data_IF_181091733274
#
_entry.id   IF_181091733274
#
_cell.length_a   1.000
_cell.length_b   1.000
_cell.length_c   1.000
_cell.angle_alpha   90.00
_cell.angle_beta   90.00
_cell.angle_gamma   90.00
#
_symmetry.space_group_name_H-M   'P 1'
#
loop_
_entity.id
_entity.type
_entity.pdbx_description
1 polymer ?
#
# COMPACT_ATOMS: atom_id res chain seq x y z
N UNK A 1 -55.43 -7.94 -45.01
CA UNK A 1 -54.20 -7.00 -45.29
C UNK A 1 -54.03 -6.09 -44.22
N UNK A 2 -53.04 -6.40 -42.85
CA UNK A 2 -52.73 -5.39 -41.79
C UNK A 2 -51.61 -5.24 -41.90
N UNK A 3 -51.06 -3.77 -41.54
CA UNK A 3 -50.06 -3.40 -42.03
C UNK A 3 -48.97 -4.38 -41.30
N UNK A 4 -47.68 -4.12 -41.77
CA UNK A 4 -46.48 -4.86 -41.62
C UNK A 4 -46.02 -3.22 -40.99
N UNK A 5 -46.31 -2.61 -41.07
CA UNK A 5 -45.79 -0.97 -40.67
C UNK A 5 -46.22 -1.37 -39.24
N UNK A 6 -47.31 -1.70 -38.90
CA UNK A 6 -47.51 -1.64 -37.12
C UNK A 6 -46.43 -2.52 -36.00
N UNK A 7 -46.43 -3.59 -37.15
CA UNK A 7 -45.74 -4.68 -35.99
C UNK A 7 -44.12 -4.01 -35.83
N UNK A 8 -43.74 -3.46 -37.21
CA UNK A 8 -42.02 -2.64 -36.84
C UNK A 8 -42.37 -1.97 -35.88
N UNK A 9 -43.12 -1.14 -35.54
CA UNK A 9 -43.58 0.21 -34.58
C UNK A 9 -43.39 -0.50 -32.72
N UNK A 10 -43.92 -1.95 -33.15
CA UNK A 10 -44.18 -2.10 -31.51
C UNK A 10 -42.67 -3.54 -31.00
N UNK A 11 -42.21 -3.50 -31.95
CA UNK A 11 -41.39 -4.15 -31.65
C UNK A 11 -39.88 -3.21 -31.64
N UNK A 12 -40.05 -2.30 -32.18
CA UNK A 12 -38.87 -0.73 -31.99
C UNK A 12 -39.06 -0.29 -30.55
N UNK A 13 -40.48 0.04 -30.21
CA UNK A 13 -40.57 0.43 -28.88
C UNK A 13 -40.51 -0.14 -27.81
N UNK A 14 -40.72 -1.81 -27.78
CA UNK A 14 -40.69 -2.68 -26.83
C UNK A 14 -39.17 -3.14 -26.75
N UNK A 15 -38.28 -2.95 -27.91
CA UNK A 15 -36.67 -3.19 -27.43
C UNK A 15 -36.34 -1.93 -27.22
N UNK A 16 -37.02 -1.03 -27.40
CA UNK A 16 -35.94 0.43 -26.79
C UNK A 16 -36.58 0.44 -24.93
N UNK A 17 -37.78 -0.01 -24.64
CA UNK A 17 -38.31 -0.36 -23.72
C UNK A 17 -37.24 -1.20 -22.86
N UNK A 18 -37.10 -2.16 -22.86
CA UNK A 18 -36.82 -3.35 -22.08
C UNK A 18 -35.18 -2.92 -22.33
N UNK A 19 -34.86 -2.38 -23.17
CA UNK A 19 -33.18 -1.91 -23.26
C UNK A 19 -32.85 -0.31 -22.18
N UNK A 20 -33.99 0.34 -22.32
CA UNK A 20 -33.57 0.93 -21.33
C UNK A 20 -34.36 1.03 -19.60
N UNK A 21 -34.77 -0.80 -19.48
CA UNK A 21 -35.61 -0.88 -18.12
C UNK A 21 -34.04 -1.83 -18.10
N UNK A 22 -33.54 -2.67 -18.83
CA UNK A 22 -32.12 -3.48 -18.34
C UNK A 22 -31.35 -2.97 -18.43
N UNK A 23 -31.60 -1.92 -19.48
CA UNK A 23 -29.82 -0.53 -19.09
C UNK A 23 -30.26 0.03 -18.04
N UNK A 24 -30.97 0.67 -17.31
CA UNK A 24 -31.04 1.10 -15.74
C UNK A 24 -31.05 0.38 -14.88
N UNK A 25 -31.74 -0.91 -15.20
CA UNK A 25 -31.41 -2.12 -14.19
C UNK A 25 -29.58 -2.59 -14.19
N UNK A 26 -28.88 -2.35 -15.18
CA UNK A 26 -27.67 -2.31 -15.91
C UNK A 26 -27.03 -1.06 -15.09
N UNK A 27 -27.53 0.20 -15.09
CA UNK A 27 -26.76 1.26 -14.16
C UNK A 27 -26.99 1.22 -13.07
N UNK A 28 -28.19 0.66 -12.46
CA UNK A 28 -28.48 0.52 -11.14
C UNK A 28 -27.77 -0.56 -10.62
N UNK A 29 -27.80 -2.09 -11.41
CA UNK A 29 -26.63 -3.27 -10.47
C UNK A 29 -25.48 -3.21 -10.88
N UNK A 30 -25.14 -2.12 -12.39
CA UNK A 30 -23.55 -1.17 -12.68
C UNK A 30 -23.39 -0.05 -12.21
N UNK A 31 -25.02 0.15 -10.85
CA UNK A 31 -24.36 1.74 -10.37
C UNK A 31 -23.96 1.22 -9.67
N UNK A 32 -22.39 1.59 -9.37
CA UNK A 32 -21.96 2.00 -8.45
C UNK A 32 -22.40 1.84 -6.94
N UNK A 33 -22.29 0.34 -6.72
CA UNK A 33 -22.65 0.10 -5.29
C UNK A 33 -21.91 1.49 -4.30
N UNK A 34 -22.24 2.28 -3.80
CA UNK A 34 -21.74 3.06 -3.04
C UNK A 34 -21.46 2.82 -2.13
N UNK A 35 -20.10 2.40 -1.81
CA UNK A 35 -19.07 1.50 -0.68
C UNK A 35 -19.35 2.44 0.59
N UNK A 36 -20.23 1.91 1.23
CA UNK A 36 -20.87 2.53 2.40
C UNK A 36 -19.38 2.50 3.29
N UNK A 37 -18.83 3.67 4.01
CA UNK A 37 -17.62 3.35 4.43
C UNK A 37 -18.24 4.07 6.09
N UNK A 38 -17.80 3.75 7.37
CA UNK A 38 -18.34 3.92 8.69
C UNK A 38 -16.76 4.95 9.27
N UNK A 39 -17.21 5.76 9.26
CA UNK A 39 -15.89 6.84 10.20
C UNK A 39 -16.61 7.04 11.74
N UNK A 40 -15.63 6.63 12.42
CA UNK A 40 -15.95 6.18 14.30
C UNK A 40 -14.78 7.61 14.36
N UNK A 41 -15.51 8.60 15.18
CA UNK A 41 -15.06 10.00 15.43
C UNK A 41 -15.11 9.89 17.69
N UNK A 42 -13.48 9.16 17.67
CA UNK A 42 -13.44 9.35 19.33
C UNK A 42 -13.75 10.22 20.41
N UNK A 43 -14.66 10.81 20.17
CA UNK A 43 -14.90 11.99 20.87
C UNK A 43 -16.50 11.96 20.61
N UNK A 44 -17.33 12.93 21.85
CA UNK A 44 -18.82 12.88 21.77
C UNK A 44 -19.17 13.79 20.90
N UNK A 45 -20.38 13.93 20.13
CA UNK A 45 -20.39 15.02 18.78
C UNK A 45 -20.68 16.57 19.38
N UNK A 46 -21.21 16.79 21.24
CA UNK A 46 -21.29 17.97 21.49
C UNK A 46 -19.66 18.31 22.30
N UNK A 47 -18.77 17.73 22.26
CA UNK A 47 -17.25 18.25 22.48
C UNK A 47 -16.51 18.25 21.10
N UNK A 48 -17.13 17.78 20.25
CA UNK A 48 -16.17 17.89 18.56
C UNK A 48 -15.31 19.15 17.91
N UNK A 49 -14.61 19.63 18.42
CA UNK A 49 -13.87 20.94 18.18
C UNK A 49 -14.45 21.30 16.77
N UNK A 50 -14.85 22.61 16.53
CA UNK A 50 -15.48 22.74 15.25
C UNK A 50 -14.01 22.52 14.08
N UNK A 51 -13.16 23.02 14.53
CA UNK A 51 -11.56 23.15 13.24
C UNK A 51 -11.57 21.66 12.84
N UNK A 52 -11.67 20.52 13.82
CA UNK A 52 -12.51 19.22 13.38
C UNK A 52 -13.22 18.70 12.39
N UNK A 53 -14.16 19.13 13.13
CA UNK A 53 -15.49 18.85 11.88
C UNK A 53 -15.33 19.74 11.19
N UNK A 54 -15.15 21.13 10.41
CA UNK A 54 -14.68 21.22 9.24
C UNK A 54 -13.81 19.94 8.76
N UNK A 55 -12.68 19.60 9.13
CA UNK A 55 -11.87 19.08 8.24
C UNK A 55 -12.82 17.81 8.11
N UNK A 56 -13.26 16.98 9.28
CA UNK A 56 -14.19 15.41 8.45
C UNK A 56 -15.23 15.99 7.76
N UNK A 57 -15.68 17.22 7.75
CA UNK A 57 -16.94 17.58 6.75
C UNK A 57 -15.90 17.92 5.13
N UNK A 58 -14.71 18.21 5.16
CA UNK A 58 -13.94 18.36 3.80
C UNK A 58 -13.77 16.59 3.20
N UNK A 59 -13.08 16.26 4.32
CA UNK A 59 -12.99 14.88 3.93
C UNK A 59 -14.07 14.10 3.38
N UNK A 60 -15.20 13.82 4.24
CA UNK A 60 -16.69 13.10 3.70
C UNK A 60 -16.43 13.69 2.20
N UNK A 61 -16.80 14.65 1.96
CA UNK A 61 -16.63 15.79 0.53
C UNK A 61 -16.09 15.15 -0.48
N UNK A 62 -14.67 15.14 -0.14
CA UNK A 62 -13.75 14.23 -0.65
C UNK A 62 -13.82 12.48 -0.94
N UNK A 63 -14.53 12.02 -0.06
CA UNK A 63 -15.04 10.62 -0.38
C UNK A 63 -16.17 10.33 -0.96
N UNK A 64 -17.14 11.49 -1.26
CA UNK A 64 -18.51 11.44 -1.56
C UNK A 64 -17.84 11.37 -3.24
N UNK A 65 -17.24 11.98 -3.78
CA UNK A 65 -16.95 12.66 -5.08
C UNK A 65 -16.25 11.39 -5.37
N UNK A 66 -15.73 10.39 -4.54
CA UNK A 66 -15.25 8.80 -5.19
C UNK A 66 -15.93 8.04 -5.18
N UNK A 67 -17.46 8.21 -4.88
CA UNK A 67 -18.92 7.49 -4.98
C UNK A 67 -18.85 6.10 -3.69
N UNK A 68 -18.26 6.99 -2.49
CA UNK A 68 -18.65 6.30 -1.44
C UNK A 68 -19.13 6.96 -0.49
N UNK A 69 -20.69 6.43 0.45
CA UNK A 69 -20.90 7.18 1.25
C UNK A 69 -20.58 6.74 2.37
N UNK A 70 -20.15 7.82 3.11
CA UNK A 70 -20.14 8.12 4.49
C UNK A 70 -21.25 8.12 5.68
N UNK A 71 -20.69 7.01 6.64
CA UNK A 71 -22.02 7.21 8.24
C UNK A 71 -20.86 7.80 9.19
N UNK A 72 -20.88 8.99 9.41
CA UNK A 72 -20.08 9.30 10.71
C UNK A 72 -20.72 8.73 12.29
N UNK A 73 -20.15 7.97 12.71
CA UNK A 73 -20.37 7.11 14.07
C UNK A 73 -19.10 8.44 15.38
N UNK A 74 -20.05 8.69 16.03
CA UNK A 74 -19.30 9.70 17.70
C UNK A 74 -19.54 8.65 18.54
N UNK A 75 -18.09 8.89 19.26
CA UNK A 75 -18.18 8.30 20.73
C UNK A 75 -19.58 8.90 21.62
N UNK A 76 -19.83 6.86 22.49
CA UNK A 76 -21.34 6.84 23.05
C UNK A 76 -22.43 6.65 22.01
N UNK A 77 -22.57 7.18 20.72
CA UNK A 77 -23.56 6.68 19.64
C UNK A 77 -23.28 5.67 19.19
N UNK A 78 -24.60 4.61 18.95
CA UNK A 78 -24.12 3.12 18.82
C UNK A 78 -24.00 3.19 17.89
N UNK A 79 -22.99 2.29 17.17
CA UNK A 79 -22.82 1.77 15.35
C UNK A 79 -24.05 1.15 14.88
N UNK A 80 -24.17 1.48 13.48
CA UNK A 80 -25.30 0.80 12.85
C UNK A 80 -24.68 -0.41 12.41
N UNK A 81 -25.56 -1.39 12.46
CA UNK A 81 -25.19 -2.65 11.76
C UNK A 81 -24.31 -3.06 10.94
N UNK A 82 -23.52 -3.12 11.07
CA UNK A 82 -22.11 -3.39 9.66
C UNK A 82 -22.47 -4.65 8.86
N UNK A 83 -22.22 -4.45 7.54
CA UNK A 83 -22.43 -5.10 6.49
C UNK A 83 -21.30 -6.45 7.00
N UNK A 84 -21.35 -7.79 6.39
CA UNK A 84 -20.18 -8.82 6.31
C UNK A 84 -19.32 -8.47 5.83
N UNK A 85 -18.68 -7.58 5.04
CA UNK A 85 -17.59 -7.07 4.53
C UNK A 85 -17.13 -5.96 4.98
N UNK A 86 -16.97 -4.99 6.36
CA UNK A 86 -16.95 -3.85 6.75
C UNK A 86 -16.08 -3.19 6.65
N UNK A 87 -16.08 -1.99 6.36
CA UNK A 87 -14.31 -0.94 6.27
C UNK A 87 -15.38 -0.06 7.45
N UNK A 88 -14.53 0.47 8.22
CA UNK A 88 -14.37 1.20 9.76
C UNK A 88 -13.11 2.43 9.32
N UNK A 89 -12.98 3.20 9.46
CA UNK A 89 -12.07 4.47 9.76
C UNK A 89 -12.23 4.80 10.95
N UNK A 90 -11.43 5.27 11.70
CA UNK A 90 -11.37 5.81 13.03
C UNK A 90 -10.83 7.13 13.07
N UNK A 91 -11.01 8.06 13.07
CA UNK A 91 -10.62 9.53 12.86
C UNK A 91 -9.69 9.75 14.42
N UNK A 92 -8.35 10.37 14.15
CA UNK A 92 -7.34 10.46 14.89
C UNK A 92 -6.71 11.56 14.85
N UNK A 93 -7.26 12.67 15.56
CA UNK A 93 -5.69 14.19 15.66
C UNK A 93 -5.27 14.35 16.72
N UNK A 94 -4.32 14.90 16.78
CA UNK A 94 -3.56 15.23 17.71
C UNK A 94 -1.86 14.79 17.75
N UNK A 95 -1.32 15.59 18.80
CA UNK A 95 -0.01 15.16 18.86
C UNK A 95 -0.13 14.13 20.45
N UNK A 96 0.83 12.96 19.76
CA UNK A 96 1.11 12.21 20.93
C UNK A 96 2.32 12.65 21.91
N UNK A 97 1.99 11.89 23.23
CA UNK A 97 2.80 12.45 24.67
C UNK A 97 4.21 12.60 24.56
N UNK A 98 4.84 12.77 24.97
CA UNK A 98 6.10 11.87 25.54
C UNK A 98 6.80 10.17 25.60
N UNK A 99 7.03 10.02 24.89
CA UNK A 99 7.67 8.66 24.87
C UNK A 99 7.69 8.25 26.58
N UNK A 100 8.22 6.74 27.22
CA UNK A 100 8.35 7.01 28.47
C UNK A 100 10.16 6.64 28.51
N UNK A 101 10.13 6.80 29.35
CA UNK A 101 12.18 6.47 30.14
C UNK A 101 12.22 5.33 29.91
N UNK A 102 13.18 5.11 29.58
CA UNK A 102 13.68 3.97 28.85
C UNK A 102 13.42 2.87 29.42
N UNK A 103 13.64 3.04 30.84
CA UNK A 103 13.21 1.91 31.75
C UNK A 103 11.61 1.18 31.41
N UNK A 104 10.25 2.13 31.28
CA UNK A 104 8.90 1.65 31.02
C UNK A 104 9.01 1.09 29.46
N UNK A 105 10.00 1.29 28.43
CA UNK A 105 9.73 1.03 26.98
C UNK A 105 9.31 -0.30 26.89
N UNK A 106 9.85 -0.93 27.92
CA UNK A 106 9.06 -2.46 27.46
C UNK A 106 7.43 -3.35 28.06
N UNK A 107 7.48 -2.13 29.19
CA UNK A 107 5.82 -2.33 29.57
C UNK A 107 4.53 -2.18 28.70
N UNK A 108 4.02 -3.65 28.33
CA UNK A 108 2.70 -3.63 27.62
C UNK A 108 1.71 -2.29 27.75
N UNK A 109 1.65 -2.08 26.68
CA UNK A 109 0.16 -1.26 26.44
C UNK A 109 -0.66 -0.99 27.36
N UNK A 110 -1.19 -2.02 27.58
CA UNK A 110 -2.51 -2.37 28.04
C UNK A 110 -2.60 -2.42 29.42
N UNK A 111 -1.21 -2.54 30.36
CA UNK A 111 -0.49 -2.28 31.86
C UNK A 111 -0.35 -0.67 31.29
N UNK A 112 0.27 -0.32 30.84
CA UNK A 112 0.88 1.14 30.70
C UNK A 112 -0.61 1.92 30.72
N UNK A 113 -1.51 1.98 29.94
CA UNK A 113 -2.63 2.58 29.66
C UNK A 113 -3.55 3.34 31.18
N UNK A 114 -3.37 2.27 32.20
CA UNK A 114 -3.81 2.33 33.66
C UNK A 114 -2.88 3.23 34.35
N UNK A 115 -1.63 3.44 34.13
CA UNK A 115 -0.78 4.18 35.02
C UNK A 115 -0.21 5.70 34.15
N UNK A 116 -1.05 6.43 34.55
CA UNK A 116 -0.47 8.16 34.00
C UNK A 116 0.59 8.73 33.98
N UNK A 117 1.91 7.71 34.59
CA UNK A 117 2.84 8.23 34.91
C UNK A 117 3.96 7.74 33.28
N UNK A 118 3.38 6.72 32.50
CA UNK A 118 3.81 6.07 31.94
C UNK A 118 3.00 5.77 30.56
N UNK A 119 1.79 6.29 30.77
CA UNK A 119 0.77 6.18 29.39
C UNK A 119 0.74 7.71 28.37
N UNK A 120 1.44 8.34 28.80
CA UNK A 120 1.46 9.84 28.10
C UNK A 120 1.82 9.37 26.91
N UNK A 121 2.81 8.61 26.60
CA UNK A 121 2.56 8.22 24.74
C UNK A 121 1.73 7.75 23.93
N UNK A 122 0.74 7.36 24.96
CA UNK A 122 -0.56 6.65 24.44
C UNK A 122 -1.66 7.41 24.10
N UNK A 123 -1.59 9.01 24.56
CA UNK A 123 -2.78 9.77 24.63
C UNK A 123 -1.89 10.57 22.96
N UNK A 124 -3.66 10.98 22.06
CA UNK A 124 -3.24 12.01 21.25
C UNK A 124 -4.14 13.24 21.96
N UNK A 125 -3.54 14.41 21.61
CA UNK A 125 -3.41 15.45 22.87
C UNK A 125 -4.00 16.66 21.57
N UNK A 126 -5.04 17.39 21.06
CA UNK A 126 -5.27 18.60 20.32
C UNK A 126 -6.11 19.33 21.40
N UNK A 127 -5.28 21.00 21.13
CA UNK A 127 -5.71 21.84 22.19
C UNK A 127 -6.31 21.18 23.62
N UNK A 128 -7.17 21.44 24.62
CA UNK A 128 -7.62 20.93 25.58
C UNK A 128 -8.04 19.49 25.45
N UNK A 129 -8.44 18.48 23.99
CA UNK A 129 -9.19 17.45 24.19
C UNK A 129 -7.90 16.87 23.99
N UNK A 130 -7.79 15.66 24.68
CA UNK A 130 -6.68 14.69 24.77
C UNK A 130 -7.27 13.22 24.96
N UNK A 131 -7.33 12.01 24.15
CA UNK A 131 -7.96 10.85 24.14
C UNK A 131 -6.88 9.77 23.95
N UNK A 132 -7.17 8.78 24.80
CA UNK A 132 -6.15 7.57 25.03
C UNK A 132 -6.24 6.87 24.30
N UNK A 133 -5.27 6.54 23.11
CA UNK A 133 -5.95 5.53 22.28
C UNK A 133 -5.86 4.13 22.51
N UNK A 134 -5.41 3.27 23.25
CA UNK A 134 -6.49 1.72 23.72
C UNK A 134 -7.54 2.12 24.23
N UNK A 135 -8.17 3.15 24.88
CA UNK A 135 -9.41 3.29 25.15
C UNK A 135 -10.79 2.99 24.33
N UNK A 136 -9.90 3.72 23.02
CA UNK A 136 -10.87 3.95 21.61
C UNK A 136 -11.34 2.42 21.20
N UNK A 137 -10.16 1.46 21.69
CA UNK A 137 -10.59 0.41 21.02
C UNK A 137 -12.08 -0.32 21.98
N UNK A 138 -12.01 0.22 23.12
CA UNK A 138 -13.16 -0.18 24.42
C UNK A 138 -14.26 0.46 24.09
N UNK A 139 -14.19 1.77 23.58
CA UNK A 139 -15.26 2.48 23.76
C UNK A 139 -15.96 2.17 22.09
N UNK A 140 -15.26 2.11 20.39
CA UNK A 140 -15.72 1.20 19.56
C UNK A 140 -16.44 -0.37 19.96
N UNK A 141 -15.78 -1.14 20.86
CA UNK A 141 -16.91 -2.49 21.54
C UNK A 141 -18.11 -2.02 21.96
N UNK A 142 -18.08 -1.15 23.35
CA UNK A 142 -19.28 -0.92 23.70
C UNK A 142 -20.15 -0.10 22.59
N UNK A 143 -19.97 0.51 21.91
CA UNK A 143 -20.70 1.08 21.09
C UNK A 143 -21.36 0.20 19.86
N UNK A 144 -20.82 -1.07 19.89
CA UNK A 144 -21.16 -2.37 19.15
C UNK A 144 -20.07 -3.01 17.43
N UNK A 145 -19.26 -2.54 18.07
CA UNK A 145 -18.18 -2.48 16.63
C UNK A 145 -18.36 -4.04 16.49
N UNK A 146 -18.34 -4.94 17.91
CA UNK A 146 -17.58 -6.44 17.07
C UNK A 146 -18.82 -7.21 17.68
N UNK A 147 -20.23 -6.56 17.78
CA UNK A 147 -21.48 -7.37 18.33
C UNK A 147 -21.92 -8.36 17.00
N UNK A 148 -21.48 -8.54 16.00
CA UNK A 148 -21.75 -9.30 14.93
C UNK A 148 -20.66 -10.54 14.55
N UNK A 149 -19.78 -10.62 15.12
CA UNK A 149 -18.48 -11.61 14.88
C UNK A 149 -19.42 -12.82 16.00
N UNK A 150 -19.01 -13.81 15.57
CA UNK A 150 -19.45 -14.86 15.95
C UNK A 150 -18.70 -16.23 15.45
N UNK A 151 -18.55 -17.29 16.06
CA UNK A 151 -17.27 -18.62 15.70
C UNK A 151 -18.04 -19.05 14.29
N UNK A 152 -18.93 -18.67 13.59
CA UNK A 152 -19.66 -19.03 12.75
C UNK A 152 -19.97 -18.03 11.36
N UNK A 153 -19.15 -16.81 11.78
CA UNK A 153 -19.69 -15.79 11.11
C UNK A 153 -18.74 -15.53 10.01
N UNK A 154 -19.41 -15.28 9.03
CA UNK A 154 -18.71 -14.91 7.26
C UNK A 154 -18.00 -13.52 7.68
N UNK A 155 -18.09 -12.48 8.34
CA UNK A 155 -17.80 -11.45 8.87
C UNK A 155 -16.49 -11.34 8.75
N UNK A 156 -16.24 -10.22 8.32
CA UNK A 156 -14.38 -9.66 7.64
C UNK A 156 -14.42 -8.35 7.81
N UNK A 157 -13.65 -7.81 8.52
CA UNK A 157 -13.24 -5.87 9.22
C UNK A 157 -12.18 -5.34 8.58
N UNK A 158 -12.40 -4.48 7.66
CA UNK A 158 -10.83 -3.52 7.59
C UNK A 158 -11.32 -2.24 8.75
N UNK A 159 -10.55 -1.94 9.95
CA UNK A 159 -10.65 -1.19 10.58
C UNK A 159 -9.13 0.07 10.15
N UNK A 160 -9.41 1.10 9.84
CA UNK A 160 -8.36 2.01 9.04
C UNK A 160 -7.90 3.33 10.20
N UNK A 161 -6.86 3.28 10.68
CA UNK A 161 -6.59 4.61 11.86
C UNK A 161 -6.11 5.67 11.51
N UNK A 162 -7.32 6.87 11.20
CA UNK A 162 -6.32 7.53 10.20
C UNK A 162 -5.41 8.75 11.76
N UNK A 163 -4.60 8.83 11.59
CA UNK A 163 -3.48 9.39 12.53
C UNK A 163 -3.25 10.35 11.77
N UNK A 164 -3.65 11.64 12.21
CA UNK A 164 -3.13 13.51 11.86
C UNK A 164 -2.60 14.09 12.80
N UNK A 165 -1.50 14.25 12.54
CA UNK A 165 -0.39 14.98 13.39
C UNK A 165 0.67 13.93 14.47
N UNK A 166 0.20 12.65 13.90
CA UNK A 166 0.66 11.85 15.16
C UNK A 166 2.72 11.31 14.80
N UNK A 167 2.76 11.88 13.38
CA UNK A 167 4.76 11.41 13.03
C UNK A 167 5.07 10.14 13.38
N UNK A 168 6.20 10.20 13.91
CA UNK A 168 6.45 8.96 14.05
C UNK A 168 5.90 7.67 15.38
N UNK A 169 5.36 8.41 16.38
CA UNK A 169 4.19 7.53 16.96
C UNK A 169 2.89 6.85 16.87
N UNK A 170 2.68 7.32 15.72
CA UNK A 170 1.26 6.58 14.78
C UNK A 170 1.78 4.72 14.81
N UNK A 171 2.38 4.48 14.80
CA UNK A 171 2.55 3.16 14.74
C UNK A 171 2.35 2.41 16.04
N UNK A 172 3.60 3.20 16.80
CA UNK A 172 2.96 2.31 18.70
C UNK A 172 1.60 2.88 19.11
N UNK A 173 0.88 3.47 18.47
CA UNK A 173 -0.09 4.04 18.75
C UNK A 173 -1.32 2.98 18.06
N UNK A 174 -0.86 2.75 16.91
CA UNK A 174 -2.11 1.90 15.88
C UNK A 174 -1.90 0.35 16.50
N UNK A 175 -0.13 -0.27 17.23
CA UNK A 175 0.08 -1.42 18.13
C UNK A 175 -0.94 -1.34 19.27
N UNK A 176 -0.87 -0.27 20.21
CA UNK A 176 -1.33 0.15 21.45
C UNK A 176 -3.22 0.10 21.24
N UNK A 177 -3.62 0.17 19.89
CA UNK A 177 -4.97 -0.15 20.01
C UNK A 177 -5.39 -1.28 19.62
N UNK A 178 -4.37 -2.35 18.83
CA UNK A 178 -4.70 -3.01 18.50
C UNK A 178 -4.73 -4.36 19.64
N UNK A 179 -3.42 -4.04 20.60
CA UNK A 179 -3.39 -4.93 21.74
C UNK A 179 -4.37 -4.73 22.74
N UNK A 180 -5.44 -3.54 22.80
CA UNK A 180 -6.30 -3.28 23.94
C UNK A 180 -7.97 -4.24 22.86
N UNK A 181 -7.50 -3.78 21.81
CA UNK A 181 -9.15 -4.88 20.65
C UNK A 181 -8.86 -6.52 21.03
N UNK A 182 -7.49 -6.78 21.13
CA UNK A 182 -7.29 -8.59 20.81
C UNK A 182 -7.61 -9.12 22.84
N UNK A 183 -7.92 -7.93 23.06
CA UNK A 183 -8.38 -8.82 24.83
C UNK A 183 -10.08 -9.11 24.88
N UNK A 184 -10.80 -8.76 23.83
CA UNK A 184 -12.16 -9.39 23.70
C UNK A 184 -12.67 -11.15 22.60
N UNK A 185 -12.70 -11.80 23.15
CA UNK A 185 -13.00 -13.17 22.72
C UNK A 185 -13.73 -13.10 21.00
N UNK A 186 -14.14 -11.86 20.84
CA UNK A 186 -15.30 -12.16 19.43
C UNK A 186 -13.98 -11.51 18.17
N UNK A 187 -12.69 -10.54 18.94
CA UNK A 187 -12.12 -10.07 18.00
C UNK A 187 -11.13 -11.66 17.43
N UNK A 188 -10.77 -12.67 17.97
CA UNK A 188 -10.19 -13.99 18.10
C UNK A 188 -11.28 -14.54 16.80
N UNK A 189 -12.57 -14.39 16.69
CA UNK A 189 -13.61 -14.86 16.35
C UNK A 189 -13.87 -14.71 14.38
N UNK A 190 -13.39 -13.66 14.35
CA UNK A 190 -12.84 -12.83 12.84
C UNK A 190 -12.11 -12.73 12.22
N UNK A 191 -11.88 -12.46 10.61
CA UNK A 191 -11.47 -12.01 9.81
C UNK A 191 -11.01 -10.44 9.94
N UNK A 192 -10.33 -9.49 11.00
CA UNK A 192 -10.20 -8.28 11.51
C UNK A 192 -8.68 -7.69 11.25
N UNK A 193 -9.02 -6.99 10.21
CA UNK A 193 -7.65 -6.26 9.95
C UNK A 193 -7.42 -4.83 10.02
N UNK A 194 -6.39 -4.67 10.67
CA UNK A 194 -5.83 -3.13 11.23
C UNK A 194 -5.12 -2.84 10.22
N UNK A 195 -5.21 -1.09 9.80
CA UNK A 195 -3.96 -0.21 9.27
C UNK A 195 -4.48 1.17 9.58
N UNK A 196 -2.78 1.76 8.94
CA UNK A 196 -2.95 2.58 10.18
C UNK A 196 -2.49 3.66 9.19
N UNK A 197 -3.08 5.32 9.02
CA UNK A 197 -2.20 6.11 8.25
C UNK A 197 -1.88 7.12 8.47
N UNK A 198 -0.47 7.53 9.04
CA UNK A 198 -0.20 8.69 9.52
C UNK A 198 -0.31 9.74 8.52
N UNK A 199 -0.55 10.78 8.88
CA UNK A 199 -0.68 11.70 7.79
C UNK A 199 -0.19 14.20 8.76
N UNK A 200 -0.47 14.47 8.22
CA UNK A 200 -0.89 16.01 9.14
C UNK A 200 -1.92 16.27 8.58
N UNK A 201 -3.19 17.12 9.28
CA UNK A 201 -4.41 17.49 8.70
C UNK A 201 -4.20 18.67 7.76
N UNK A 202 -3.01 19.25 7.85
CA UNK A 202 -2.66 20.16 6.60
C UNK A 202 -2.61 20.13 5.38
N UNK A 203 -2.09 18.47 5.11
CA UNK A 203 -2.19 18.07 3.96
C UNK A 203 -3.68 17.35 3.42
N UNK A 204 -4.74 17.46 4.02
CA UNK A 204 -6.06 16.77 3.78
C UNK A 204 -6.21 18.18 3.12
N UNK A 205 -6.16 19.40 3.67
CA UNK A 205 -6.81 20.71 2.88
C UNK A 205 -5.96 21.13 1.53
N UNK A 206 -4.73 20.40 1.04
CA UNK A 206 -4.00 20.89 0.24
C UNK A 206 -3.83 20.12 -1.20
N UNK A 207 -4.31 18.68 -0.94
CA UNK A 207 -4.31 17.57 -1.62
C UNK A 207 -5.65 17.09 -2.00
N UNK A 208 -6.10 17.78 -3.40
CA UNK A 208 -7.52 17.22 -3.57
C UNK A 208 -7.58 15.82 -4.40
N UNK A 209 -6.20 15.26 -4.88
CA UNK A 209 -6.09 14.19 -5.73
C UNK A 209 -5.49 13.45 -5.28
N UNK A 210 -4.53 12.96 -4.18
CA UNK A 210 -3.86 12.27 -3.83
C UNK A 210 -4.56 11.21 -2.27
N UNK A 211 -4.56 9.91 -2.30
CA UNK A 211 -4.59 9.12 -1.15
C UNK A 211 -3.79 9.31 -0.12
N UNK A 212 -3.97 9.69 1.14
CA UNK A 212 -2.54 9.69 2.39
C UNK A 212 -1.43 8.68 2.06
N UNK A 213 -0.64 9.05 2.56
CA UNK A 213 0.23 8.42 2.49
C UNK A 213 0.38 6.84 3.47
N UNK A 214 0.51 5.45 2.83
CA UNK A 214 -0.02 4.76 3.34
C UNK A 214 0.55 3.85 3.96
N UNK A 215 0.35 3.41 5.03
CA UNK A 215 1.67 2.38 6.02
C UNK A 215 0.87 1.09 6.54
N UNK A 216 0.80 -0.08 6.35
CA UNK A 216 0.42 -1.18 6.69
C UNK A 216 1.02 -2.23 7.63
N UNK A 217 0.14 -2.44 8.60
CA UNK A 217 0.53 -3.61 9.39
C UNK A 217 -0.64 -5.10 9.06
N UNK A 218 0.02 -5.82 8.84
CA UNK A 218 -0.65 -7.35 8.22
C UNK A 218 -0.58 -8.14 9.50
N UNK A 219 -1.50 -8.65 10.37
CA UNK A 219 -1.71 -9.74 11.34
C UNK A 219 -1.67 -11.01 10.64
N UNK A 220 -0.95 -11.72 10.23
CA UNK A 220 -1.59 -13.28 9.92
C UNK A 220 -2.06 -13.85 11.41
N UNK A 221 -2.94 -15.03 11.55
CA UNK A 221 -3.60 -15.69 12.46
C UNK A 221 -2.27 -15.95 13.57
N UNK A 222 -1.22 -16.05 13.15
CA UNK A 222 0.24 -16.34 14.01
C UNK A 222 0.37 -15.49 14.82
N UNK A 223 0.45 -13.89 15.14
CA UNK A 223 0.56 -12.60 15.52
C UNK A 223 1.73 -12.15 15.12
N UNK A 224 2.15 -12.73 13.92
CA UNK A 224 3.56 -11.93 13.67
C UNK A 224 3.61 -10.92 12.29
N UNK A 225 4.21 -9.70 12.60
CA UNK A 225 3.70 -8.32 12.16
C UNK A 225 4.57 -8.06 10.62
N UNK A 226 3.77 -8.59 9.78
CA UNK A 226 4.60 -8.58 8.40
C UNK A 226 3.93 -7.43 7.53
N UNK A 227 4.62 -6.05 7.86
CA UNK A 227 4.82 -5.31 6.86
C UNK A 227 4.41 -5.30 5.65
N UNK A 228 4.10 -5.02 4.86
CA UNK A 228 3.65 -5.09 2.97
C UNK A 228 5.05 -4.80 2.61
N UNK A 229 5.84 -3.87 3.20
CA UNK A 229 7.09 -3.33 2.95
C UNK A 229 8.61 -4.33 3.29
N UNK A 230 8.03 -5.33 4.11
CA UNK A 230 8.83 -6.17 4.31
C UNK A 230 8.50 -7.79 3.11
N UNK A 231 7.05 -7.80 3.13
CA UNK A 231 6.46 -8.63 2.03
C UNK A 231 7.11 -8.07 0.62
N UNK A 232 7.06 -6.80 0.30
CA UNK A 232 7.72 -6.85 -0.83
C UNK A 232 8.97 -6.86 -0.62
N UNK A 233 10.30 -6.32 0.42
CA UNK A 233 11.63 -6.55 0.18
C UNK A 233 12.13 -8.04 0.32
N UNK A 234 10.77 -8.58 0.74
CA UNK A 234 11.45 -10.38 0.74
C UNK A 234 10.97 -10.86 -0.24
N UNK A 235 9.98 -10.56 -1.09
CA UNK A 235 9.87 -11.10 -2.57
C UNK A 235 10.78 -10.47 -3.12
N UNK A 236 11.11 -8.97 -3.14
CA UNK A 236 11.83 -8.56 -4.44
C UNK A 236 13.53 -9.09 -3.67
N UNK A 237 13.86 -9.60 -2.59
CA UNK A 237 15.35 -9.59 -1.89
C UNK A 237 15.69 -11.21 -1.70
N UNK A 238 14.82 -12.08 -2.44
CA UNK A 238 15.09 -13.20 -2.45
C UNK A 238 15.87 -13.51 -3.61
N UNK A 239 16.84 -14.17 -3.45
CA UNK A 239 17.87 -14.59 -4.83
C UNK A 239 17.21 -15.19 -6.09
N UNK A 240 15.97 -15.31 -5.56
CA UNK A 240 15.32 -16.40 -6.77
C UNK A 240 14.60 -14.95 -7.21
N UNK A 241 13.76 -14.09 -7.06
CA UNK A 241 13.34 -13.14 -7.68
C UNK A 241 14.34 -11.63 -7.57
N UNK A 242 15.52 -12.23 -7.70
CA UNK A 242 16.26 -10.58 -8.15
C UNK A 242 16.15 -10.43 -9.71
N UNK A 243 16.27 -9.13 -10.54
CA UNK A 243 16.52 -9.47 -11.99
C UNK A 243 17.82 -10.30 -11.85
N UNK A 244 18.16 -11.11 -12.88
CA UNK A 244 19.07 -12.02 -13.54
C UNK A 244 19.97 -11.57 -14.91
N UNK A 245 20.79 -11.70 -14.99
CA UNK A 245 21.83 -11.07 -16.39
C UNK A 245 22.60 -12.32 -16.68
N UNK A 246 21.95 -13.25 -17.87
CA UNK A 246 22.28 -14.61 -18.65
C UNK A 246 23.47 -14.42 -19.32
N UNK A 247 24.58 -15.28 -19.38
CA UNK A 247 25.71 -15.23 -20.08
C UNK A 247 25.83 -15.02 -21.34
N UNK A 248 24.59 -15.20 -21.74
CA UNK A 248 24.08 -15.13 -23.27
C UNK A 248 23.94 -13.58 -23.53
N UNK A 249 23.42 -12.96 -22.71
CA UNK A 249 23.20 -11.56 -22.56
C UNK A 249 24.56 -11.14 -22.58
N UNK A 250 25.21 -11.04 -21.72
CA UNK A 250 26.63 -10.89 -21.81
C UNK A 250 27.38 -11.23 -22.62
N UNK A 251 27.65 -12.16 -23.24
CA UNK A 251 27.83 -12.61 -24.71
C UNK A 251 27.92 -11.83 -25.96
N UNK A 252 26.19 -11.47 -25.86
CA UNK A 252 26.04 -10.78 -27.08
C UNK A 252 26.30 -9.12 -26.60
N UNK A 253 26.24 -8.80 -25.24
CA UNK A 253 26.90 -7.31 -24.99
C UNK A 253 28.40 -7.41 -25.33
N UNK A 254 29.33 -8.49 -24.90
CA UNK A 254 30.83 -8.25 -25.34
C UNK A 254 30.71 -8.05 -26.78
N UNK A 255 30.15 -8.92 -27.39
CA UNK A 255 30.89 -8.89 -28.70
C UNK A 255 30.08 -7.67 -29.92
N UNK A 256 28.95 -6.89 -29.43
CA UNK A 256 28.45 -5.65 -29.89
C UNK A 256 29.60 -4.31 -29.66
N UNK A 257 30.15 -4.98 -28.18
CA UNK A 257 31.32 -3.95 -27.73
C UNK A 257 32.77 -4.06 -28.49
N UNK A 258 32.94 -5.60 -28.92
CA UNK A 258 34.42 -6.00 -29.57
C UNK A 258 33.38 -5.94 -30.82
N UNK A 259 32.62 -5.72 -31.94
CA UNK A 259 32.83 -5.32 -32.87
C UNK A 259 32.90 -3.48 -33.14
N UNK A 260 32.10 -3.27 -32.22
CA UNK A 260 32.45 -1.56 -32.44
C UNK A 260 34.05 -1.05 -32.27
N UNK A 261 34.75 -2.32 -31.24
CA UNK A 261 36.21 -1.57 -31.12
C UNK A 261 36.88 -2.02 -32.30
N UNK A 262 36.35 -3.05 -32.91
CA UNK A 262 37.40 -3.41 -34.04
C UNK A 262 36.66 -2.91 -35.58
N UNK A 263 35.94 -1.76 -35.43
CA UNK A 263 36.02 -1.20 -36.49
C UNK A 263 36.79 0.12 -36.71
N UNK A 264 37.84 0.63 -35.77
CA UNK A 264 38.54 1.70 -35.49
C UNK A 264 39.80 1.31 -36.04
N UNK A 265 39.81 2.40 -36.89
CA UNK A 265 41.36 2.66 -38.14
C UNK A 265 40.26 2.19 -39.29
N UNK A 266 39.55 2.01 -39.48
CA UNK A 266 38.39 1.84 -40.85
C UNK A 266 38.75 -0.29 -41.04
N UNK A 267 38.67 -0.96 -39.82
CA UNK A 267 38.12 -2.09 -39.58
C UNK A 267 39.96 -2.69 -39.36
N UNK A 268 40.85 -2.07 -39.45
CA UNK A 268 42.24 -3.02 -39.22
C UNK A 268 42.32 -3.07 -37.65
N UNK A 269 41.75 -2.74 -36.95
CA UNK A 269 41.89 -2.77 -35.71
C UNK A 269 41.40 -4.24 -35.15
N UNK A 270 40.06 -4.43 -35.81
CA UNK A 270 39.54 -5.94 -36.06
C UNK A 270 40.64 -7.09 -36.66
N UNK A 271 41.34 -7.01 -38.29
CA UNK A 271 42.06 -7.71 -38.06
C UNK A 271 43.25 -8.09 -37.53
N UNK A 272 43.58 -7.02 -36.72
CA UNK A 272 45.01 -7.63 -36.42
C UNK A 272 44.69 -7.97 -34.98
N UNK A 273 44.06 -8.11 -33.76
CA UNK A 273 43.35 -8.26 -33.04
C UNK A 273 43.48 -7.12 -31.61
N UNK A 274 43.91 -5.77 -32.01
CA UNK A 274 43.99 -4.78 -31.47
C UNK A 274 42.88 -4.23 -30.37
N UNK A 275 41.86 -4.82 -29.80
CA UNK A 275 40.05 -4.29 -29.67
C UNK A 275 40.77 -3.96 -27.86
N UNK A 276 41.53 -4.66 -27.38
CA UNK A 276 42.23 -4.00 -26.34
C UNK A 276 42.47 -2.88 -25.90
N UNK A 277 43.50 -2.58 -27.11
CA UNK A 277 44.13 -1.15 -27.27
C UNK A 277 42.80 -0.20 -26.98
N UNK A 278 42.25 -0.30 -27.56
CA UNK A 278 40.98 0.69 -28.33
C UNK A 278 40.25 0.88 -26.87
N UNK A 279 40.26 -0.28 -25.72
CA UNK A 279 39.54 -0.74 -24.78
C UNK A 279 39.77 0.15 -23.26
N UNK A 280 39.05 0.79 -22.01
CA UNK A 280 39.19 0.90 -21.12
C UNK A 280 39.43 -0.10 -20.19
N UNK A 281 40.61 -0.01 -19.59
CA UNK A 281 40.85 -1.44 -18.30
C UNK A 281 39.60 -1.24 -17.52
N UNK A 282 38.95 -0.33 -16.96
CA UNK A 282 37.27 -0.22 -16.40
C UNK A 282 36.35 -1.55 -17.25
N UNK A 283 36.15 -1.20 -18.62
CA UNK A 283 35.64 -2.06 -19.38
C UNK A 283 36.55 -3.33 -19.78
N UNK A 284 37.48 -3.87 -19.48
CA UNK A 284 38.21 -5.05 -19.96
C UNK A 284 38.09 -5.84 -18.50
N UNK A 285 37.94 -4.83 -17.26
CA UNK A 285 37.62 -5.92 -16.35
C UNK A 285 36.44 -6.39 -15.57
N UNK A 286 35.55 -5.16 -16.23
CA UNK A 286 33.89 -5.26 -16.02
C UNK A 286 33.62 -6.41 -17.38
N UNK A 287 34.41 -6.60 -18.46
CA UNK A 287 34.05 -7.83 -19.36
C UNK A 287 34.38 -9.10 -18.53
N UNK A 288 35.53 -9.15 -18.07
CA UNK A 288 36.10 -10.45 -17.62
C UNK A 288 35.44 -10.73 -16.19
N UNK A 289 34.79 -9.98 -15.14
CA UNK A 289 33.85 -10.39 -14.31
C UNK A 289 32.81 -10.78 -14.62
N UNK A 290 31.90 -10.17 -15.64
CA UNK A 290 31.08 -10.94 -16.35
C UNK A 290 30.84 -11.97 -17.32
N UNK A 291 31.78 -12.64 -17.52
CA UNK A 291 32.72 -13.54 -18.32
C UNK A 291 32.42 -14.70 -17.39
N UNK A 292 32.86 -14.17 -15.86
CA UNK A 292 33.03 -15.35 -15.19
C UNK A 292 31.99 -16.56 -14.92
N UNK A 293 32.16 -17.65 -15.46
CA UNK A 293 31.03 -18.54 -15.10
C UNK A 293 30.94 -19.14 -13.70
N UNK A 294 31.70 -19.04 -12.88
CA UNK A 294 31.20 -19.13 -11.67
C UNK A 294 30.45 -17.92 -10.86
N UNK A 295 29.65 -16.81 -11.41
CA UNK A 295 28.94 -16.22 -11.16
C UNK A 295 27.45 -16.40 -11.11
N UNK A 296 26.77 -16.39 -10.70
CA UNK A 296 24.73 -16.66 -10.86
C UNK A 296 24.74 -15.34 -11.61
N UNK A 297 23.50 -15.39 -12.21
CA UNK A 297 23.23 -14.62 -13.00
C UNK A 297 22.40 -13.23 -12.27
N UNK A 298 21.89 -13.61 -11.09
CA UNK A 298 22.08 -12.62 -10.22
C UNK A 298 23.04 -11.24 -10.20
N UNK A 299 23.76 -12.42 -9.40
CA UNK A 299 25.29 -11.68 -8.86
C UNK A 299 25.73 -11.35 -10.53
N UNK A 300 25.39 -11.78 -11.33
CA UNK A 300 26.19 -10.88 -12.80
C UNK A 300 25.21 -9.67 -12.93
N UNK A 301 23.79 -9.62 -13.01
CA UNK A 301 23.03 -8.83 -12.82
C UNK A 301 23.88 -7.63 -12.06
N UNK A 302 24.30 -8.14 -10.46
CA UNK A 302 24.44 -6.63 -9.57
C UNK A 302 25.77 -6.55 -10.05
N UNK A 303 27.01 -6.90 -10.68
CA UNK A 303 28.31 -6.63 -11.03
C UNK A 303 27.99 -5.48 -12.43
N UNK A 304 26.98 -5.59 -13.09
CA UNK A 304 26.79 -4.98 -14.78
C UNK A 304 26.15 -3.79 -13.92
N UNK A 305 25.31 -3.74 -12.96
CA UNK A 305 24.71 -2.98 -12.55
C UNK A 305 25.80 -0.86 -11.61
N UNK A 306 26.50 -2.24 -10.88
CA UNK A 306 27.85 -1.43 -9.83
C UNK A 306 28.70 -1.05 -11.17
N UNK A 307 28.94 -1.61 -12.36
CA UNK A 307 29.84 -0.96 -13.51
C UNK A 307 28.93 0.10 -14.04
N UNK A 308 27.62 -0.02 -14.40
CA UNK A 308 26.96 1.12 -15.06
C UNK A 308 26.98 2.24 -13.69
N UNK A 309 26.72 2.19 -12.42
CA UNK A 309 27.06 3.27 -11.37
C UNK A 309 28.27 3.86 -11.77
N UNK A 310 29.16 3.44 -11.87
CA UNK A 310 30.51 3.90 -11.61
C UNK A 310 31.07 4.53 -13.25
N UNK A 311 30.33 4.23 -14.11
CA UNK A 311 31.13 4.46 -15.53
C UNK A 311 29.93 4.34 -16.62
N UNK A 312 28.89 5.33 -16.34
CA UNK A 312 28.09 5.41 -17.20
C UNK A 312 28.30 6.09 -18.29
N UNK A 313 29.14 6.77 -18.92
CA UNK A 313 29.53 6.97 -19.57
C UNK A 313 30.39 6.59 -21.21
N UNK A 314 30.96 5.06 -20.45
CA UNK A 314 31.49 3.89 -21.27
C UNK A 314 31.11 3.55 -22.68
N UNK A 315 31.41 3.20 -23.83
CA UNK A 315 31.11 2.47 -24.62
C UNK A 315 30.31 1.15 -24.49
N UNK A 316 31.24 0.22 -23.71
CA UNK A 316 30.28 -0.47 -22.58
C UNK A 316 29.36 -0.64 -21.92
N UNK A 317 29.11 0.43 -21.57
CA UNK A 317 27.69 1.40 -20.43
C UNK A 317 26.84 1.37 -21.60
N UNK A 318 27.13 1.62 -22.77
CA UNK A 318 25.79 1.82 -23.85
C UNK A 318 25.32 0.70 -24.50
N UNK A 319 26.26 -0.55 -24.57
CA UNK A 319 25.76 -1.81 -24.19
C UNK A 319 24.73 -2.47 -23.53
N UNK A 320 25.36 -2.64 -22.15
CA UNK A 320 25.50 -3.05 -21.24
C UNK A 320 23.49 -2.78 -20.33
N UNK A 321 23.36 -1.23 -20.66
CA UNK A 321 22.34 -0.91 -20.08
C UNK A 321 21.00 -0.75 -20.75
N UNK A 322 20.66 -1.21 -22.03
CA UNK A 322 19.61 -1.50 -22.68
C UNK A 322 19.32 -3.29 -21.78
N UNK A 323 20.14 -4.09 -21.58
CA UNK A 323 20.09 -5.31 -21.43
C UNK A 323 19.84 -5.17 -20.02
N UNK A 324 20.08 -4.75 -19.03
CA UNK A 324 20.03 -4.15 -17.43
C UNK A 324 18.69 -3.79 -17.38
N UNK A 325 18.50 -2.78 -18.11
CA UNK A 325 17.22 -2.17 -18.07
C UNK A 325 15.94 -3.20 -18.47
N UNK A 326 16.06 -4.13 -19.04
CA UNK A 326 15.28 -5.10 -19.78
C UNK A 326 14.84 -6.27 -18.74
N UNK A 327 15.86 -6.57 -18.17
CA UNK A 327 16.15 -7.76 -17.21
C UNK A 327 15.27 -6.81 -16.09
N UNK A 328 15.30 -5.54 -15.57
CA UNK A 328 14.61 -4.94 -14.77
C UNK A 328 12.90 -4.81 -14.72
N UNK A 329 12.80 -4.90 -16.77
CA UNK A 329 11.34 -4.83 -16.46
C UNK A 329 11.31 -5.89 -16.32
N UNK A 330 11.43 -7.11 -17.43
CA UNK A 330 10.85 -8.12 -17.13
C UNK A 330 10.46 -9.29 -15.76
N UNK A 331 11.75 -8.95 -14.84
CA UNK A 331 11.26 -9.00 -13.40
C UNK A 331 10.50 -8.12 -12.77
N UNK A 332 9.87 -6.59 -12.74
CA UNK A 332 9.28 -6.26 -12.84
C UNK A 332 7.79 -7.14 -13.46
N UNK A 333 7.42 -7.03 -14.56
CA UNK A 333 6.15 -7.71 -14.76
C UNK A 333 5.92 -8.72 -14.38
N UNK A 334 7.13 -9.70 -14.32
CA UNK A 334 6.69 -11.32 -13.48
C UNK A 334 6.11 -11.19 -12.14
N UNK A 335 6.57 -10.31 -11.49
CA UNK A 335 6.54 -10.26 -9.93
C UNK A 335 5.42 -8.79 -9.26
N UNK A 336 4.88 -7.56 -10.66
CA UNK A 336 4.07 -7.18 -10.32
C UNK A 336 2.59 -7.77 -10.92
N UNK A 337 2.48 -8.56 -11.68
CA UNK A 337 1.40 -9.16 -12.23
C UNK A 337 0.49 -10.28 -11.53
N UNK A 338 1.70 -11.00 -10.17
CA UNK A 338 1.17 -12.09 -9.17
C UNK A 338 -0.30 -11.80 -8.76
N UNK A 339 -1.64 -11.88 -8.62
CA UNK A 339 -2.39 -11.58 -8.17
C UNK A 339 -1.81 -11.90 -6.52
N UNK A 340 -2.10 -11.05 -5.63
CA UNK A 340 -2.29 -11.46 -4.21
C UNK A 340 -2.97 -12.72 -3.57
N UNK A 341 -2.51 -13.92 -3.55
CA UNK A 341 -2.40 -14.90 -3.31
C UNK A 341 -3.52 -14.72 -1.97
N UNK A 342 -4.42 -15.47 -2.05
CA UNK A 342 -6.16 -14.70 -1.33
C UNK A 342 -5.57 -15.34 0.30
#
# INVERSE_FOLDING_TARGET
MANQKEIIIYISVFFEYDFLQIFTQLLLTKGFLAMTYYLYIPIPRKKFPLDQQEAVNKWVELEKQKNKNVILCYQGEKIPPLPAKAKVGVWLHGTPGRLPSSTFKAVDSEIARHYPSISSHLHLTHKKESVLVPQIADDLVKDGLLQQFSADSQHSMRIKLFFFDAGKQAETLASAFRNALSKYEHYHQGDIRIDYYPGQLSELKTKQNGEPAHKFIRSTQSGEEQRAKTIRQTLYNREDAAPKLTMEQVNKVVQQYRDYKSSRLGGLSGRWGLNSFFSSDASLAAIQTLENNRLSDTQRFHQAVQFLKRYPKTHLAKYLHPEVEASQKDNNQRYSTQPALG
#
